data_IF_777704388713
#
_entry.id   IF_777704388713
#
_cell.length_a   1.000
_cell.length_b   1.000
_cell.length_c   1.000
_cell.angle_alpha   90.00
_cell.angle_beta   90.00
_cell.angle_gamma   90.00
#
_symmetry.space_group_name_H-M   'P 1'
#
loop_
_entity.id
_entity.type
_entity.pdbx_description
1 polymer ?
#
# COMPACT_ATOMS: atom_id res chain seq x y z
N UNK A 1 15.98 0.35 46.88
CA UNK A 1 15.70 0.79 45.93
C UNK A 1 14.67 0.21 46.06
N UNK A 2 13.42 1.38 46.32
CA UNK A 2 11.80 1.62 46.49
C UNK A 2 11.52 1.00 45.06
N UNK A 3 10.16 0.48 44.45
CA UNK A 3 9.83 0.42 43.76
C UNK A 3 9.56 1.48 42.25
N UNK A 4 9.09 2.86 42.97
CA UNK A 4 8.54 3.66 42.66
C UNK A 4 10.22 4.96 41.73
N UNK A 5 11.38 4.39 42.62
CA UNK A 5 12.85 5.26 42.09
C UNK A 5 12.90 4.04 40.30
N UNK A 6 12.36 2.53 40.76
CA UNK A 6 12.51 1.30 38.96
C UNK A 6 11.46 2.03 37.99
N UNK A 7 10.13 2.77 38.51
CA UNK A 7 9.62 2.88 37.79
C UNK A 7 9.70 4.43 36.87
N UNK A 8 10.65 5.16 38.23
CA UNK A 8 10.85 6.48 37.54
C UNK A 8 12.36 6.21 36.84
N UNK A 9 12.84 5.70 36.95
CA UNK A 9 14.25 5.13 35.79
C UNK A 9 13.99 5.14 34.54
N UNK A 10 13.06 4.26 34.14
CA UNK A 10 12.18 3.40 33.25
C UNK A 10 11.57 4.67 32.31
N UNK A 11 10.51 5.39 32.96
CA UNK A 11 9.95 6.80 32.79
C UNK A 11 11.07 8.03 32.33
N UNK A 12 11.68 7.99 33.19
CA UNK A 12 12.59 9.28 32.64
C UNK A 12 13.75 9.11 31.65
N UNK A 13 13.24 7.83 30.85
CA UNK A 13 14.01 7.47 29.58
C UNK A 13 13.49 7.97 28.51
N UNK A 14 14.33 8.63 27.97
CA UNK A 14 13.87 8.46 26.38
C UNK A 14 13.45 7.76 25.43
N UNK A 15 13.06 6.21 25.99
CA UNK A 15 11.89 5.71 25.07
C UNK A 15 11.00 5.55 25.07
N UNK A 16 10.16 6.38 26.45
CA UNK A 16 8.88 6.66 25.98
C UNK A 16 8.49 7.86 25.40
N UNK A 17 9.28 8.77 24.82
CA UNK A 17 9.19 9.71 23.96
C UNK A 17 9.22 8.79 23.02
N UNK A 18 10.10 8.41 22.35
CA UNK A 18 10.26 7.63 20.89
C UNK A 18 9.24 6.54 20.81
N UNK A 19 8.26 5.67 21.71
CA UNK A 19 7.57 5.09 21.42
C UNK A 19 6.63 5.88 20.83
N UNK A 20 5.81 7.06 22.24
CA UNK A 20 5.11 8.00 21.26
C UNK A 20 5.15 8.63 19.88
N UNK A 21 6.64 9.21 19.46
CA UNK A 21 6.28 9.62 18.31
C UNK A 21 6.57 8.25 17.01
N UNK A 22 6.67 7.44 17.67
CA UNK A 22 6.85 5.93 16.31
C UNK A 22 5.42 6.10 16.31
N UNK A 23 4.61 5.86 17.48
CA UNK A 23 3.21 5.14 17.37
C UNK A 23 2.19 6.76 16.18
N UNK A 24 2.42 7.77 16.73
CA UNK A 24 1.95 8.55 15.83
C UNK A 24 2.46 8.89 14.16
N UNK A 25 3.88 8.42 14.39
CA UNK A 25 4.39 7.84 12.65
C UNK A 25 3.55 6.99 11.78
N UNK A 26 3.28 5.43 13.27
CA UNK A 26 2.56 4.60 12.52
C UNK A 26 1.27 5.10 11.78
N UNK A 27 0.36 5.80 12.65
CA UNK A 27 -0.53 6.46 12.88
C UNK A 27 -1.24 7.20 11.31
N UNK A 28 -0.03 8.26 11.20
CA UNK A 28 0.07 8.66 9.74
C UNK A 28 0.20 8.13 8.97
N UNK A 29 0.94 7.33 8.76
CA UNK A 29 1.36 6.65 7.76
C UNK A 29 -0.02 5.47 7.09
N UNK A 30 -0.51 4.73 8.12
CA UNK A 30 -1.40 4.11 7.95
C UNK A 30 -3.13 4.96 7.24
N UNK A 31 -2.34 6.18 7.62
CA UNK A 31 -3.26 7.20 6.81
C UNK A 31 -2.93 7.66 5.52
N UNK A 32 -1.93 7.30 5.32
CA UNK A 32 -1.37 7.64 4.37
C UNK A 32 -2.31 7.10 2.87
N UNK A 33 -2.95 8.26 1.91
CA UNK A 33 -3.55 7.65 0.58
C UNK A 33 -2.99 7.00 -0.34
N UNK A 34 -2.08 6.69 0.04
CA UNK A 34 -0.66 5.86 -0.68
C UNK A 34 -1.21 4.63 -1.85
N UNK A 35 -2.26 3.83 -1.49
CA UNK A 35 -2.46 2.63 -2.02
C UNK A 35 -3.72 2.59 -3.02
N UNK A 36 -4.53 3.90 -2.57
CA UNK A 36 -5.87 4.14 -3.69
C UNK A 36 -5.91 3.86 -5.33
N UNK A 37 -4.37 4.71 -5.93
CA UNK A 37 -4.49 4.13 -7.12
C UNK A 37 -4.34 2.61 -8.08
N UNK A 38 -3.48 1.84 -6.60
CA UNK A 38 -3.38 0.37 -7.28
C UNK A 38 -4.93 -0.58 -7.01
N UNK A 39 -5.35 0.06 -6.46
CA UNK A 39 -6.89 -1.00 -5.70
C UNK A 39 -8.04 -0.10 -6.59
N UNK A 40 -7.58 1.23 -6.95
CA UNK A 40 -8.61 1.68 -8.00
C UNK A 40 -7.99 0.73 -9.62
N UNK A 41 -6.99 0.59 -9.87
CA UNK A 41 -6.68 0.15 -11.29
C UNK A 41 -6.93 -1.89 -11.19
N UNK A 42 -6.73 -2.01 -10.22
CA UNK A 42 -7.44 -3.73 -9.77
C UNK A 42 -9.00 -3.61 -9.74
N UNK A 43 -9.76 -3.01 -9.32
CA UNK A 43 -11.01 -2.89 -9.47
C UNK A 43 -11.49 -2.42 -10.74
N UNK A 44 -11.06 -2.18 -11.41
CA UNK A 44 -11.16 -1.91 -13.22
C UNK A 44 -10.90 -2.93 -13.87
N UNK A 45 -10.51 -3.82 -13.92
CA UNK A 45 -9.94 -5.57 -14.60
C UNK A 45 -11.47 -5.62 -14.99
N UNK A 46 -12.35 -6.01 -14.91
CA UNK A 46 -13.69 -6.40 -14.21
C UNK A 46 -14.83 -5.14 -15.47
N UNK A 47 -14.14 -4.05 -15.20
CA UNK A 47 -15.00 -3.14 -16.05
C UNK A 47 -14.68 -2.32 -17.02
N UNK A 48 -13.05 -3.01 -17.33
CA UNK A 48 -12.44 -2.36 -18.74
C UNK A 48 -13.09 -2.48 -19.91
N UNK A 49 -14.01 -3.75 -20.87
CA UNK A 49 -14.47 -3.75 -21.62
C UNK A 49 -15.85 -3.50 -21.49
N UNK A 50 -16.68 -3.04 -20.71
CA UNK A 50 -18.17 -2.85 -20.60
C UNK A 50 -18.82 -1.83 -21.63
N UNK A 51 -17.84 -0.77 -21.97
CA UNK A 51 -17.99 0.19 -22.86
C UNK A 51 -17.88 -0.02 -24.38
N UNK A 52 -17.11 -0.77 -24.40
CA UNK A 52 -16.90 -1.17 -26.11
C UNK A 52 -16.08 -2.59 -25.86
N UNK A 53 -16.15 -3.72 -26.65
CA UNK A 53 -15.43 -4.58 -26.74
C UNK A 53 -13.72 -3.96 -27.24
N UNK A 54 -12.91 -5.23 -26.54
CA UNK A 54 -11.52 -5.20 -26.92
C UNK A 54 -11.41 -4.84 -28.48
N UNK A 55 -10.86 -4.04 -29.19
CA UNK A 55 -10.77 -3.85 -30.38
C UNK A 55 -9.59 -5.16 -30.50
N UNK A 56 -10.09 -6.27 -31.41
CA UNK A 56 -9.25 -7.41 -31.75
C UNK A 56 -7.90 -7.04 -32.33
N UNK A 57 -7.23 -6.62 -32.21
CA UNK A 57 -5.75 -6.00 -32.36
C UNK A 57 -4.77 -7.08 -32.77
N UNK A 58 -5.53 -7.63 -34.07
CA UNK A 58 -4.33 -8.49 -34.97
C UNK A 58 -3.20 -9.57 -34.22
N UNK A 59 -4.18 -11.06 -34.14
CA UNK A 59 -3.29 -11.78 -34.14
C UNK A 59 -3.47 -12.04 -35.57
N UNK A 60 -1.53 -11.91 -35.59
CA UNK A 60 -0.57 -12.37 -36.31
C UNK A 60 -1.19 -12.66 -37.50
N UNK A 61 -1.31 -11.80 -38.48
CA UNK A 61 -0.80 -12.20 -39.85
C UNK A 61 0.94 -12.79 -39.79
N UNK A 62 0.67 -14.07 -39.53
CA UNK A 62 1.50 -14.72 -40.05
C UNK A 62 1.02 -15.63 -41.29
N UNK A 63 2.09 -15.02 -42.43
CA UNK A 63 1.12 -15.30 -43.77
C UNK A 63 1.45 -17.00 -43.92
N UNK A 64 0.47 -17.71 -43.74
CA UNK A 64 0.23 -18.78 -44.46
C UNK A 64 0.78 -19.35 -45.68
N UNK A 65 1.74 -20.29 -46.09
CA UNK A 65 2.35 -20.44 -47.48
C UNK A 65 1.42 -20.20 -48.86
N UNK A 66 2.33 -19.26 -49.22
CA UNK A 66 1.95 -18.89 -50.54
C UNK A 66 3.42 -19.72 -51.80
N UNK A 67 2.90 -21.34 -52.23
CA UNK A 67 3.48 -21.90 -53.43
C UNK A 67 4.69 -22.73 -52.79
#
# INVERSE_FOLDING_TARGET
>A
MDTYSLLRQIADSWVMLFLLIFFIGTWFWAFRPGSRPIHDDAAQVPFRHEDAPAEDGDDSHAPEGQK
#
